data_IF_199405687402
#
_entry.id   IF_199405687402
#
_cell.length_a   1.000
_cell.length_b   1.000
_cell.length_c   1.000
_cell.angle_alpha   90.00
_cell.angle_beta   90.00
_cell.angle_gamma   90.00
#
_symmetry.space_group_name_H-M   'P 1'
#
loop_
_entity.id
_entity.type
_entity.pdbx_description
1 polymer ?
#
# COMPACT_ATOMS: atom_id res chain seq x y z
N UNK A 1 -16.36 -0.28 26.83
CA UNK A 1 -16.68 0.22 26.02
C UNK A 1 -15.70 -0.33 24.86
N UNK A 2 -15.93 -0.75 23.72
CA UNK A 2 -14.71 -1.02 22.48
C UNK A 2 -15.09 0.63 22.09
N UNK A 3 -13.71 0.79 21.48
CA UNK A 3 -13.69 2.50 20.80
C UNK A 3 -14.02 2.13 19.07
N UNK A 4 -15.52 2.06 18.81
CA UNK A 4 -16.03 2.13 17.82
C UNK A 4 -14.98 2.88 16.23
N UNK A 5 -14.16 2.74 15.97
CA UNK A 5 -13.17 3.09 14.93
C UNK A 5 -14.17 3.40 13.63
N UNK A 6 -15.12 3.29 13.62
CA UNK A 6 -15.96 3.19 12.56
C UNK A 6 -17.16 4.79 12.42
N UNK A 7 -16.89 5.05 13.70
CA UNK A 7 -17.96 6.19 14.41
C UNK A 7 -17.60 7.86 13.90
N UNK A 8 -16.43 8.03 12.91
CA UNK A 8 -15.64 9.28 13.27
C UNK A 8 -15.98 9.35 12.01
N UNK A 9 -17.05 10.46 11.73
CA UNK A 9 -17.24 11.59 10.53
C UNK A 9 -17.14 10.59 8.86
N UNK A 10 -18.23 10.34 8.52
CA UNK A 10 -18.39 10.58 7.28
C UNK A 10 -17.86 11.27 6.45
N UNK A 11 -16.54 10.93 6.11
CA UNK A 11 -15.82 12.94 5.17
C UNK A 11 -16.32 12.67 3.87
N UNK A 12 -17.48 13.33 3.29
CA UNK A 12 -18.39 12.84 2.00
C UNK A 12 -17.55 14.06 1.04
N UNK A 13 -16.63 13.86 1.02
CA UNK A 13 -15.56 14.78 -0.08
C UNK A 13 -15.75 13.94 -1.50
N UNK A 14 -16.83 13.69 -1.87
CA UNK A 14 -17.38 13.24 -2.89
C UNK A 14 -18.05 11.83 -2.86
N UNK A 15 -18.66 11.82 -1.99
CA UNK A 15 -19.42 10.05 -1.72
C UNK A 15 -18.42 9.01 -1.25
N UNK A 16 -17.12 9.16 -0.97
CA UNK A 16 -16.11 7.54 -1.01
C UNK A 16 -15.95 7.61 0.72
N UNK A 17 -16.25 6.53 0.85
CA UNK A 17 -15.14 6.50 2.40
C UNK A 17 -14.05 6.01 2.42
N UNK A 18 -13.81 6.89 2.34
CA UNK A 18 -11.65 6.94 2.76
C UNK A 18 -10.79 6.37 3.81
N UNK A 19 -11.92 6.13 4.74
CA UNK A 19 -11.65 5.08 5.78
C UNK A 19 -11.92 3.31 5.38
N UNK A 20 -12.51 2.94 4.49
CA UNK A 20 -12.70 1.49 4.83
C UNK A 20 -11.44 1.32 4.13
N UNK A 21 -10.87 -0.37 4.72
CA UNK A 21 -9.57 -0.81 4.56
C UNK A 21 -10.55 -2.25 4.28
N UNK A 22 -9.16 -3.09 3.51
CA UNK A 22 -9.36 -4.78 3.28
C UNK A 22 -10.09 -5.50 4.42
N UNK A 23 -9.19 -4.98 5.86
CA UNK A 23 -9.22 -5.54 6.92
C UNK A 23 -10.80 -5.96 7.86
N UNK A 24 -11.80 -4.71 6.93
CA UNK A 24 -13.17 -4.47 7.54
C UNK A 24 -13.81 -5.38 6.55
N UNK A 25 -13.22 -6.24 5.55
CA UNK A 25 -13.55 -7.16 4.70
C UNK A 25 -13.61 -8.49 5.20
N UNK A 26 -12.17 -8.90 5.85
CA UNK A 26 -11.84 -10.29 6.00
C UNK A 26 -11.98 -10.14 7.58
N UNK A 27 -12.97 -10.76 7.66
CA UNK A 27 -13.85 -11.95 8.85
C UNK A 27 -13.33 -13.11 9.37
N UNK A 28 -13.51 -13.47 10.50
CA UNK A 28 -12.59 -14.75 10.55
C UNK A 28 -13.74 -15.73 9.83
N UNK A 29 -12.73 -17.36 9.36
CA UNK A 29 -13.23 -18.05 8.60
C UNK A 29 -13.84 -17.84 7.60
N UNK A 30 -13.15 -16.64 6.46
CA UNK A 30 -13.55 -16.67 5.27
C UNK A 30 -11.90 -16.59 4.56
N UNK A 31 -12.02 -17.14 3.62
CA UNK A 31 -10.33 -16.52 2.55
C UNK A 31 -10.53 -15.55 2.31
N UNK A 32 -9.40 -14.77 2.36
CA UNK A 32 -9.20 -13.57 2.26
C UNK A 32 -8.74 -13.33 1.27
N UNK A 33 -9.33 -13.00 0.31
CA UNK A 33 -8.34 -11.99 -1.17
C UNK A 33 -8.23 -10.59 -0.73
N UNK A 34 -8.82 -9.88 0.44
CA UNK A 34 -9.38 -8.13 0.65
C UNK A 34 -8.53 -7.99 1.11
N UNK A 35 -6.90 -8.53 1.97
CA UNK A 35 -5.68 -7.67 2.49
C UNK A 35 -4.82 -8.44 1.71
N UNK A 36 -3.92 -7.06 1.65
CA UNK A 36 -2.73 -8.04 0.48
C UNK A 36 -1.56 -8.37 1.45
N UNK A 37 -1.74 -8.54 2.63
CA UNK A 37 -0.45 -9.52 3.23
C UNK A 37 -0.18 -10.70 2.52
N UNK A 38 1.41 -10.98 2.24
CA UNK A 38 1.70 -11.77 1.83
C UNK A 38 2.07 -13.24 3.05
N UNK A 39 1.85 -14.24 3.01
CA UNK A 39 1.64 -15.40 4.16
C UNK A 39 0.96 -15.31 4.92
N UNK A 40 0.97 -16.13 5.98
CA UNK A 40 -0.26 -15.86 7.31
C UNK A 40 0.38 -15.66 8.80
N UNK A 41 1.70 -15.25 8.46
CA UNK A 41 2.70 -14.84 9.47
C UNK A 41 4.69 -14.65 9.05
N UNK A 42 5.25 -14.21 10.44
CA UNK A 42 6.63 -13.96 9.75
C UNK A 42 7.41 -15.02 9.54
N UNK A 43 8.00 -14.76 8.60
CA UNK A 43 8.87 -16.47 8.64
C UNK A 43 9.67 -17.15 9.94
N UNK A 44 10.10 -17.92 10.15
CA UNK A 44 10.58 -18.42 11.46
C UNK A 44 12.15 -17.62 12.19
N UNK A 45 12.82 -17.45 11.05
CA UNK A 45 13.73 -16.72 11.49
C UNK A 45 13.74 -14.99 11.97
N UNK A 46 13.01 -14.31 11.11
CA UNK A 46 12.25 -13.12 11.79
C UNK A 46 11.23 -13.15 13.02
N UNK A 47 10.43 -14.03 13.27
CA UNK A 47 9.50 -14.86 14.19
C UNK A 47 10.26 -14.49 15.57
N UNK A 48 11.73 -15.35 15.87
CA UNK A 48 12.69 -15.73 16.42
C UNK A 48 13.54 -14.43 17.06
N UNK A 49 13.92 -13.68 15.93
CA UNK A 49 14.51 -12.22 15.89
C UNK A 49 13.27 -11.19 16.62
N UNK A 50 12.17 -11.21 16.70
CA UNK A 50 11.13 -10.90 17.16
C UNK A 50 10.98 -10.90 18.15
N UNK A 51 10.78 -12.23 18.88
CA UNK A 51 10.59 -13.02 20.23
C UNK A 51 11.76 -12.54 21.23
N UNK A 52 12.99 -12.29 20.47
CA UNK A 52 14.24 -11.79 21.13
C UNK A 52 14.51 -10.78 21.69
N UNK A 53 13.60 -10.20 21.38
CA UNK A 53 13.03 -8.54 21.71
C UNK A 53 12.34 -8.17 22.87
N UNK A 54 11.89 -9.17 23.53
CA UNK A 54 10.20 -8.88 24.56
C UNK A 54 10.98 -9.00 25.65
N UNK A 55 12.35 -9.53 26.02
CA UNK A 55 12.61 -9.62 27.37
C UNK A 55 13.43 -8.33 27.73
N UNK A 56 13.01 -7.45 26.41
CA UNK A 56 14.09 -5.79 26.72
C UNK A 56 12.64 -4.63 26.72
N UNK A 57 11.07 -5.42 27.02
CA UNK A 57 9.87 -4.08 26.59
C UNK A 57 9.71 -3.59 27.91
N UNK A 58 10.68 -3.97 29.31
CA UNK A 58 10.07 -3.04 30.30
C UNK A 58 11.19 -1.74 29.91
N UNK A 59 12.02 -1.12 28.98
CA UNK A 59 12.94 -0.32 28.78
C UNK A 59 12.29 0.29 27.76
N UNK A 60 12.13 1.38 27.74
CA UNK A 60 12.31 2.39 25.82
C UNK A 60 13.15 2.09 25.36
N UNK A 61 13.06 1.92 23.96
CA UNK A 61 13.77 1.97 22.80
C UNK A 61 14.83 2.83 23.05
N UNK A 62 16.37 2.07 22.50
CA UNK A 62 17.18 2.94 22.46
C UNK A 62 17.34 3.75 21.20
N UNK A 63 18.39 4.72 21.51
CA UNK A 63 18.59 6.03 20.55
C UNK A 63 20.09 4.94 19.40
N UNK A 64 20.92 4.01 20.19
CA UNK A 64 21.48 3.31 19.47
C UNK A 64 20.94 2.53 18.54
N UNK A 65 19.70 1.63 18.98
CA UNK A 65 18.50 0.72 17.98
C UNK A 65 18.31 1.46 16.61
N UNK A 66 18.00 3.07 17.05
CA UNK A 66 16.91 3.19 16.25
C UNK A 66 18.08 3.92 14.99
N UNK A 67 19.55 3.76 15.98
CA UNK A 67 20.45 4.75 14.62
C UNK A 67 20.90 3.84 13.89
N UNK A 68 21.06 2.39 14.64
CA UNK A 68 21.49 1.18 14.08
C UNK A 68 20.26 0.48 12.76
N UNK A 69 19.07 0.77 12.77
CA UNK A 69 17.39 0.75 11.75
C UNK A 69 17.85 1.98 10.93
N UNK A 70 18.33 2.76 11.28
CA UNK A 70 18.51 3.69 9.70
C UNK A 70 19.44 3.00 9.20
N UNK A 71 20.71 3.50 9.75
CA UNK A 71 22.52 2.67 8.80
C UNK A 71 21.83 1.51 8.11
N UNK A 72 20.87 0.29 8.40
CA UNK A 72 20.78 -0.49 7.74
C UNK A 72 19.58 -0.08 6.62
N UNK A 73 18.87 0.23 6.78
CA UNK A 73 17.77 1.14 5.64
C UNK A 73 18.94 1.79 4.70
N UNK A 74 20.09 3.07 5.07
CA UNK A 74 20.59 3.33 4.69
C UNK A 74 21.92 2.85 3.95
N UNK A 75 22.06 1.84 4.28
CA UNK A 75 23.20 0.71 3.73
C UNK A 75 22.24 -0.09 2.40
N UNK A 76 21.08 -0.43 2.66
CA UNK A 76 20.07 -1.51 1.64
C UNK A 76 20.18 -0.19 0.43
N UNK A 77 19.53 0.72 0.79
CA UNK A 77 19.05 1.90 -0.55
C UNK A 77 20.39 2.74 -0.75
N UNK A 78 21.56 2.61 -0.73
CA UNK A 78 22.80 3.37 -0.72
C UNK A 78 22.59 4.55 -0.53
N UNK A 79 22.07 5.15 0.95
CA UNK A 79 21.84 6.66 1.40
C UNK A 79 22.73 6.84 2.34
N UNK A 80 22.18 8.12 3.01
CA UNK A 80 22.74 8.53 4.00
C UNK A 80 21.90 7.88 5.27
N UNK A 81 22.55 7.63 7.19
CA UNK A 81 21.52 7.60 7.65
C UNK A 81 20.51 8.57 8.33
N UNK A 82 21.06 9.72 8.05
CA UNK A 82 20.44 11.34 8.34
C UNK A 82 18.98 11.25 7.47
N UNK A 83 19.08 10.46 5.95
CA UNK A 83 17.91 10.39 5.16
C UNK A 83 17.01 9.71 5.28
N UNK A 84 17.32 8.85 6.53
CA UNK A 84 16.27 8.02 6.83
C UNK A 84 15.30 8.33 8.21
N UNK A 85 13.82 8.11 8.12
CA UNK A 85 13.38 8.66 9.22
C UNK A 85 12.43 6.60 9.38
N UNK A 86 13.07 6.23 10.33
CA UNK A 86 11.76 4.77 10.57
C UNK A 86 10.65 5.29 11.30
N UNK A 87 9.05 4.66 10.44
CA UNK A 87 8.24 4.54 11.08
C UNK A 87 7.13 4.03 11.14
N UNK A 88 6.42 4.13 12.25
CA UNK A 88 5.45 2.75 12.67
C UNK A 88 4.23 2.04 11.83
N UNK A 89 4.87 2.22 10.38
CA UNK A 89 4.70 1.61 9.29
C UNK A 89 4.19 2.83 8.50
N UNK A 90 4.07 2.89 7.31
CA UNK A 90 3.87 3.52 6.28
C UNK A 90 2.43 4.87 6.71
N UNK A 91 1.17 4.11 6.96
CA UNK A 91 0.22 4.98 7.99
C UNK A 91 0.35 6.00 8.88
N UNK A 92 1.68 5.83 9.82
CA UNK A 92 2.21 7.04 10.53
C UNK A 92 2.89 8.15 9.77
N UNK A 93 3.99 7.85 8.68
CA UNK A 93 3.88 8.74 7.41
C UNK A 93 2.91 9.23 7.03
N UNK A 94 1.93 8.74 6.77
CA UNK A 94 0.94 9.43 5.94
C UNK A 94 0.10 10.75 6.90
N UNK A 95 0.04 9.55 8.29
CA UNK A 95 -0.59 11.00 9.18
C UNK A 95 0.26 12.40 9.51
N UNK A 96 1.59 12.27 9.37
CA UNK A 96 2.43 12.97 9.41
C UNK A 96 2.50 14.25 8.06
N UNK A 97 1.59 13.48 7.22
CA UNK A 97 2.07 14.70 6.05
C UNK A 97 1.23 16.26 6.16
N UNK A 98 1.07 16.32 7.04
CA UNK A 98 0.05 17.83 7.59
C UNK A 98 0.94 18.54 7.65
N UNK A 99 1.83 17.84 8.97
CA UNK A 99 3.06 18.78 9.20
C UNK A 99 4.22 19.35 8.29
N UNK A 100 3.75 18.80 6.92
CA UNK A 100 4.61 19.51 6.15
C UNK A 100 4.42 20.66 5.73
N UNK A 101 2.99 21.06 6.15
CA UNK A 101 1.85 22.19 5.57
C UNK A 101 1.84 22.65 4.63
N UNK A 102 1.67 22.11 3.59
CA UNK A 102 1.67 22.12 1.85
C UNK A 102 0.06 22.48 1.76
N UNK A 103 -0.23 23.82 0.98
CA UNK A 103 -0.90 24.93 0.27
C UNK A 103 -2.11 24.17 -0.09
N UNK A 104 -1.67 23.27 -1.40
CA UNK A 104 -2.44 22.13 -2.39
C UNK A 104 -2.18 20.94 -2.10
N UNK A 105 -2.26 19.88 -1.71
CA UNK A 105 -2.26 18.28 -1.97
C UNK A 105 -2.90 18.23 -3.37
N UNK A 106 -1.86 17.31 -4.32
CA UNK A 106 -2.52 16.69 -5.27
C UNK A 106 -2.07 15.01 -4.96
N UNK A 107 -3.09 14.31 -4.82
CA UNK A 107 -4.02 13.10 -5.04
C UNK A 107 -3.61 12.23 -5.64
N UNK A 108 -3.03 11.59 -6.05
CA UNK A 108 -3.37 10.60 -7.51
C UNK A 108 -4.18 9.74 -7.40
N UNK A 109 -5.25 9.27 -8.40
CA UNK A 109 -6.20 8.25 -7.91
C UNK A 109 -6.68 7.45 -9.40
N UNK A 110 -6.97 6.32 -9.20
CA UNK A 110 -7.65 5.47 -8.10
C UNK A 110 -6.10 4.74 -7.52
N UNK A 111 -5.49 5.31 -6.10
CA UNK A 111 -5.12 5.11 -5.47
C UNK A 111 -5.21 5.03 -3.83
N UNK A 112 -4.76 4.70 -3.07
CA UNK A 112 -4.51 4.38 -1.19
C UNK A 112 -5.37 5.68 -1.11
N UNK A 113 -6.49 5.37 -0.23
CA UNK A 113 -6.83 6.37 0.51
C UNK A 113 -6.21 7.10 1.42
N UNK A 114 -5.59 6.90 2.50
CA UNK A 114 -4.82 7.41 3.83
C UNK A 114 -5.05 8.58 3.89
N UNK A 115 -3.69 8.78 2.58
CA UNK A 115 -3.07 9.87 2.26
C UNK A 115 -3.91 11.38 1.97
N UNK A 116 -4.87 10.62 1.78
CA UNK A 116 -5.74 12.24 1.27
C UNK A 116 -6.73 12.08 2.91
N UNK A 117 -7.19 11.15 3.61
CA UNK A 117 -8.13 11.10 4.91
C UNK A 117 -6.91 12.11 5.38
N UNK A 118 -5.99 12.00 5.95
CA UNK A 118 -4.81 12.16 6.81
C UNK A 118 -4.67 13.91 6.62
N UNK A 119 -4.81 14.00 4.70
CA UNK A 119 -4.14 15.81 4.85
C UNK A 119 -5.58 16.28 5.00
N UNK A 120 -6.66 15.85 4.08
CA UNK A 120 -7.90 16.85 4.89
C UNK A 120 -8.43 16.81 6.26
N UNK A 121 -8.39 15.38 7.22
CA UNK A 121 -8.33 15.73 7.83
C UNK A 121 -7.24 16.88 9.31
N UNK A 122 -6.37 16.94 8.52
CA UNK A 122 -5.31 18.33 8.79
C UNK A 122 -5.45 19.47 8.60
N UNK A 123 -6.70 19.77 7.81
CA UNK A 123 -7.21 21.04 6.68
C UNK A 123 -6.36 21.48 5.77
N UNK A 124 -6.13 20.47 5.06
CA UNK A 124 -5.26 20.92 4.08
C UNK A 124 -6.10 20.51 2.81
N UNK A 125 -5.87 21.72 1.54
CA UNK A 125 -6.79 21.51 0.47
C UNK A 125 -6.15 20.06 -0.29
N UNK A 126 -7.13 19.44 -0.84
CA UNK A 126 -6.69 18.18 -1.49
C UNK A 126 -7.51 18.50 -2.79
N UNK A 127 -6.85 18.18 -4.30
CA UNK A 127 -7.29 17.98 -5.52
C UNK A 127 -6.73 17.01 -5.41
N UNK A 128 -8.12 15.78 -6.26
CA UNK A 128 -7.68 14.55 -6.75
C UNK A 128 -7.48 14.55 -8.08
N UNK A 129 -6.12 13.89 -8.74
CA UNK A 129 -5.71 13.63 -9.81
C UNK A 129 -5.58 12.17 -10.27
N UNK A 130 -7.10 12.16 -11.05
CA UNK A 130 -7.83 10.82 -11.62
C UNK A 130 -6.78 10.29 -13.06
N UNK A 131 -6.65 8.96 -12.77
CA UNK A 131 -5.98 8.54 -14.09
C UNK A 131 -6.71 7.39 -14.74
N UNK A 132 -7.21 7.22 -15.73
CA UNK A 132 -8.27 6.75 -16.81
C UNK A 132 -7.78 5.41 -17.16
N UNK A 133 -8.85 4.44 -17.08
CA UNK A 133 -9.04 3.31 -17.46
C UNK A 133 -8.04 2.66 -18.67
N UNK A 134 -8.72 3.75 -20.02
CA UNK A 134 -8.62 3.54 -21.22
C UNK A 134 -7.35 3.49 -21.30
N UNK A 135 -6.53 4.68 -20.29
CA UNK A 135 -4.61 4.38 -20.87
C UNK A 135 -3.97 3.21 -19.86
N UNK A 136 -5.12 2.35 -19.30
CA UNK A 136 -4.76 1.37 -18.41
C UNK A 136 -4.05 2.49 -16.73
N UNK A 137 -4.74 3.42 -16.60
CA UNK A 137 -4.06 4.14 -15.18
C UNK A 137 -2.99 4.27 -14.81
N UNK A 138 -2.25 5.22 -16.51
CA UNK A 138 -0.86 5.44 -16.45
C UNK A 138 -1.13 7.16 -15.75
N UNK A 139 0.22 7.33 -15.06
CA UNK A 139 0.09 8.88 -14.84
C UNK A 139 0.89 9.38 -15.75
N UNK A 140 0.16 10.76 -15.73
CA UNK A 140 0.41 11.60 -16.88
C UNK A 140 0.75 12.76 -15.78
N UNK A 141 2.52 13.34 -15.97
CA UNK A 141 2.59 14.60 -14.77
C UNK A 141 2.18 15.55 -15.30
N UNK A 142 1.89 16.07 -16.43
CA UNK A 142 1.22 16.89 -16.88
C UNK A 142 -0.69 17.19 -16.21
N UNK A 143 -0.94 16.04 -16.27
CA UNK A 143 -2.46 16.51 -15.21
C UNK A 143 -2.14 16.76 -14.09
N UNK A 144 -1.06 16.63 -13.43
CA UNK A 144 -0.97 17.19 -11.97
C UNK A 144 -0.54 19.06 -11.84
N UNK A 145 -1.24 19.63 -11.04
CA UNK A 145 -1.79 21.03 -10.60
C UNK A 145 -0.78 21.91 -10.79
N UNK A 146 -0.42 22.77 -11.47
CA UNK A 146 1.21 23.23 -10.87
C UNK A 146 1.46 24.20 -9.37
N UNK A 147 0.31 24.07 -8.90
CA UNK A 147 0.26 24.79 -7.72
C UNK A 147 0.19 24.23 -6.61
N UNK A 148 -0.21 22.87 -6.77
CA UNK A 148 0.03 21.75 -5.68
C UNK A 148 1.75 22.17 -5.64
N UNK A 149 1.70 22.02 -4.26
CA UNK A 149 3.40 22.03 -3.69
C UNK A 149 3.23 20.40 -2.69
N UNK A 150 2.86 19.79 -2.86
CA UNK A 150 3.05 17.92 -2.45
C UNK A 150 1.64 17.65 -3.54
N UNK A 151 2.52 16.19 -4.02
CA UNK A 151 2.06 15.58 -4.73
C UNK A 151 2.13 14.17 -3.73
N UNK A 152 1.01 13.40 -3.80
CA UNK A 152 0.91 11.53 -3.51
C UNK A 152 0.80 10.61 -4.83
N UNK A 153 1.73 9.72 -5.02
CA UNK A 153 1.42 8.95 -6.06
C UNK A 153 1.87 7.47 -5.39
N UNK A 154 1.14 6.33 -5.28
CA UNK A 154 1.51 4.92 -5.19
C UNK A 154 2.08 4.09 -5.96
N UNK A 155 3.33 3.75 -6.05
CA UNK A 155 4.25 3.03 -6.88
C UNK A 155 4.52 1.71 -6.20
N UNK A 156 4.53 0.38 -6.70
CA UNK A 156 3.05 0.05 -7.54
C UNK A 156 1.25 0.70 -6.62
N UNK A 157 0.61 1.26 -7.80
CA UNK A 157 -0.40 1.99 -7.16
C UNK A 157 -1.82 0.88 -6.58
N UNK A 158 -1.89 1.10 -5.55
CA UNK A 158 -3.14 0.36 -4.87
C UNK A 158 -4.41 1.30 -4.73
N UNK A 159 -5.27 0.47 -6.10
CA UNK A 159 -5.93 -0.72 -6.25
C UNK A 159 -5.83 -1.36 -7.54
N UNK A 160 -5.03 -0.48 -8.30
CA UNK A 160 -4.80 -0.67 -10.28
C UNK A 160 -3.81 -1.77 -10.17
N UNK A 161 -2.39 -1.92 -9.47
CA UNK A 161 -1.36 -2.42 -9.59
C UNK A 161 -0.59 -2.23 -10.57
N UNK A 162 -0.95 -0.86 -11.19
CA UNK A 162 -0.13 0.13 -12.28
C UNK A 162 1.38 0.63 -11.46
N UNK A 163 2.79 -0.48 -12.24
CA UNK A 163 3.82 0.57 -11.88
C UNK A 163 4.56 1.73 -12.54
N UNK A 164 4.05 2.66 -12.37
CA UNK A 164 4.50 3.71 -13.15
C UNK A 164 6.03 4.29 -13.32
N UNK A 165 6.47 4.21 -14.63
CA UNK A 165 8.04 4.28 -14.94
C UNK A 165 8.90 5.69 -13.97
N UNK A 166 9.93 5.10 -13.38
CA UNK A 166 10.46 6.41 -12.48
C UNK A 166 10.69 7.31 -12.88
N UNK A 167 10.67 8.00 -14.44
CA UNK A 167 11.32 9.31 -15.34
C UNK A 167 9.39 9.79 -15.17
N UNK A 168 8.48 9.17 -14.68
CA UNK A 168 7.92 9.52 -14.89
C UNK A 168 7.20 10.39 -13.44
N UNK A 169 7.30 9.59 -12.61
CA UNK A 169 7.79 10.29 -10.94
C UNK A 169 8.48 10.99 -10.60
N UNK A 170 9.60 11.15 -11.62
CA UNK A 170 11.33 12.05 -11.40
C UNK A 170 10.48 13.60 -11.95
N UNK A 171 9.45 13.41 -12.48
CA UNK A 171 8.70 14.80 -13.72
C UNK A 171 8.07 15.44 -13.04
N UNK A 172 7.73 14.59 -11.92
CA UNK A 172 6.67 15.54 -10.93
C UNK A 172 7.53 16.43 -10.10
N UNK A 173 9.00 16.41 -9.83
CA UNK A 173 9.74 17.05 -9.12
C UNK A 173 10.42 18.86 -9.42
N UNK A 174 9.62 19.92 -8.94
CA UNK A 174 10.31 21.34 -9.22
C UNK A 174 10.23 21.79 -7.94
N UNK A 175 10.98 22.68 -7.81
CA UNK A 175 11.35 23.99 -6.48
C UNK A 175 10.35 24.19 -6.04
N UNK A 176 10.10 23.76 -4.78
CA UNK A 176 9.17 23.96 -3.98
C UNK A 176 7.86 23.16 -3.86
N UNK A 177 8.00 22.16 -4.47
CA UNK A 177 7.22 21.21 -4.58
C UNK A 177 7.84 19.51 -3.80
N UNK A 178 7.24 18.91 -2.87
CA UNK A 178 7.44 17.63 -2.44
C UNK A 178 6.16 16.67 -3.07
N UNK A 179 7.18 15.36 -3.53
CA UNK A 179 6.52 14.30 -4.48
C UNK A 179 6.85 13.25 -3.02
N UNK A 180 5.73 12.63 -2.64
CA UNK A 180 5.50 11.47 -2.28
C UNK A 180 5.68 10.16 -3.19
N UNK A 181 6.11 9.53 -2.83
CA UNK A 181 5.90 8.06 -3.50
C UNK A 181 5.83 6.71 -2.43
N UNK A 182 4.49 6.22 -2.36
CA UNK A 182 4.50 5.39 -1.78
C UNK A 182 4.58 4.11 -2.62
N UNK A 183 6.05 3.60 -1.90
CA UNK A 183 6.42 1.91 -2.35
C UNK A 183 6.16 0.93 -1.36
N UNK A 184 5.04 1.11 -0.52
CA UNK A 184 4.32 0.42 0.21
C UNK A 184 4.62 -1.24 -0.38
N UNK A 185 4.40 -1.51 -1.60
CA UNK A 185 4.66 -2.75 -2.40
C UNK A 185 5.80 -2.92 -3.32
N UNK A 186 6.87 -2.26 -3.24
CA UNK A 186 8.09 -2.15 -3.97
C UNK A 186 8.71 -3.53 -3.50
N UNK A 187 8.94 -3.84 -2.42
CA UNK A 187 9.28 -5.55 -2.24
C UNK A 187 8.64 -6.60 -2.71
N UNK A 188 7.35 -6.63 -3.24
CA UNK A 188 6.79 -7.44 -3.99
C UNK A 188 7.10 -8.00 -5.98
N UNK A 189 8.21 -6.32 -6.31
CA UNK A 189 7.82 -6.21 -6.96
C UNK A 189 9.47 -6.98 -7.62
N UNK A 190 9.59 -7.95 -8.14
CA UNK A 190 11.27 -8.63 -8.48
C UNK A 190 11.82 -7.57 -9.25
N UNK A 191 12.97 -7.33 -8.26
CA UNK A 191 14.41 -6.63 -8.41
C UNK A 191 13.95 -4.95 -8.38
N UNK A 192 12.78 -4.71 -7.84
CA UNK A 192 12.00 -3.48 -7.66
C UNK A 192 12.62 -1.99 -8.65
N UNK A 193 12.18 -2.02 -10.16
CA UNK A 193 12.93 -2.03 -11.36
C UNK A 193 12.51 -0.13 -11.30
N UNK A 194 11.42 0.58 -10.82
CA UNK A 194 11.10 1.39 -11.00
C UNK A 194 11.08 2.19 -9.29
N UNK A 195 11.96 1.45 -8.36
CA UNK A 195 11.80 2.21 -7.71
C UNK A 195 12.42 3.51 -7.46
N UNK A 196 12.19 4.59 -6.67
CA UNK A 196 12.72 5.65 -6.36
C UNK A 196 13.62 5.98 -5.02
N UNK A 197 13.74 4.69 -3.96
CA UNK A 197 14.06 4.80 -3.16
C UNK A 197 15.91 5.23 -2.40
N UNK A 198 16.47 4.80 -3.63
CA UNK A 198 18.02 5.24 -4.04
C UNK A 198 18.61 6.93 -4.67
N UNK A 199 17.16 7.26 -4.68
CA UNK A 199 17.08 8.63 -5.26
C UNK A 199 17.83 9.76 -4.38
N UNK A 200 18.70 9.75 -3.79
CA UNK A 200 19.05 11.20 -3.54
C UNK A 200 19.02 12.25 -3.91
N UNK A 201 18.93 12.26 -5.39
CA UNK A 201 19.40 13.72 -6.06
C UNK A 201 18.24 14.38 -6.32
N UNK A 202 17.23 13.67 -6.32
CA UNK A 202 15.71 14.39 -6.15
C UNK A 202 15.38 15.38 -5.59
N UNK A 203 14.98 16.39 -5.56
CA UNK A 203 14.89 17.62 -4.98
C UNK A 203 12.91 17.36 -4.89
N UNK A 204 12.58 17.57 -2.85
CA UNK A 204 11.57 17.31 -2.51
C UNK A 204 11.02 15.74 -2.49
N UNK A 205 11.62 15.05 -3.13
CA UNK A 205 11.59 13.78 -3.15
C UNK A 205 10.75 13.09 -1.58
N UNK A 206 10.47 12.18 -1.26
CA UNK A 206 9.86 11.71 0.06
C UNK A 206 8.80 10.20 -0.45
N UNK A 207 9.69 9.40 -0.05
CA UNK A 207 9.63 7.75 -0.76
C UNK A 207 9.53 7.23 0.64
N UNK A 208 8.14 5.99 1.22
CA UNK A 208 7.38 5.32 1.90
C UNK A 208 7.70 4.23 1.13
N UNK A 209 8.07 3.59 3.01
CA UNK A 209 8.07 2.00 1.95
C UNK A 209 7.99 1.23 3.54
N UNK A 210 7.00 0.21 3.12
CA UNK A 210 6.34 -0.79 3.97
C UNK A 210 6.72 -2.17 4.34
N UNK A 211 7.11 -2.46 5.86
CA UNK A 211 7.42 -4.01 5.97
C UNK A 211 6.14 -5.21 6.27
N UNK A 212 5.10 -3.82 6.19
CA UNK A 212 3.62 -5.12 7.05
C UNK A 212 3.38 -6.34 5.72
N UNK A 213 3.57 -5.56 4.64
CA UNK A 213 2.60 -6.69 3.24
C UNK A 213 3.72 -7.98 3.07
N UNK A 214 5.12 -7.66 2.82
CA UNK A 214 5.90 -8.61 2.47
C UNK A 214 6.02 -9.84 3.12
N UNK A 215 6.66 -9.18 4.24
CA UNK A 215 6.80 -10.08 5.84
C UNK A 215 5.71 -10.25 6.82
N UNK A 216 4.58 -10.31 5.97
CA UNK A 216 3.66 -10.84 7.21
C UNK A 216 3.29 -9.88 8.17
N UNK A 217 4.06 -8.84 8.80
CA UNK A 217 4.24 -8.27 9.82
C UNK A 217 2.89 -6.54 10.27
N UNK A 218 1.50 -7.05 9.95
CA UNK A 218 0.63 -5.62 9.41
C UNK A 218 0.48 -5.41 11.00
N UNK A 219 0.19 -6.39 11.84
CA UNK A 219 -0.32 -6.00 13.31
C UNK A 219 1.14 -5.30 14.29
N UNK A 220 2.41 -5.34 13.62
CA UNK A 220 3.73 -4.94 14.46
C UNK A 220 3.71 -3.31 13.75
N UNK A 221 3.63 -3.23 13.14
CA UNK A 221 3.61 -1.01 12.35
C UNK A 221 5.06 -1.25 12.24
N UNK A 222 5.79 -1.62 11.20
CA UNK A 222 6.99 -1.93 10.95
C UNK A 222 7.12 -0.35 9.55
N UNK A 223 7.89 -0.10 9.05
CA UNK A 223 8.47 0.97 7.67
C UNK A 223 9.37 1.59 8.22
N UNK A 224 9.35 2.36 6.99
CA UNK A 224 10.19 3.22 7.26
C UNK A 224 10.16 5.10 5.80
N UNK A 225 10.50 6.19 6.15
CA UNK A 225 10.97 7.24 5.02
C UNK A 225 12.24 7.46 4.42
N UNK A 226 12.31 7.78 3.25
CA UNK A 226 13.46 8.27 2.74
C UNK A 226 13.20 9.30 2.09
N UNK A 227 14.05 10.32 2.38
CA UNK A 227 14.23 12.00 1.98
C UNK A 227 15.21 13.12 2.36
N UNK A 228 15.79 13.71 1.65
CA UNK A 228 16.26 14.68 2.40
C UNK A 228 16.14 15.20 4.10
N UNK A 229 17.22 15.37 4.84
CA UNK A 229 17.16 15.48 6.40
C UNK A 229 16.74 16.60 6.82
N UNK A 230 16.30 17.74 6.07
CA UNK A 230 15.11 18.78 6.30
C UNK A 230 13.81 18.47 5.99
N UNK A 231 13.33 17.99 5.55
CA UNK A 231 12.49 17.41 4.81
C UNK A 231 11.90 16.09 5.97
N UNK A 232 12.43 14.96 5.90
CA UNK A 232 12.24 14.30 7.33
C UNK A 232 12.35 15.10 8.58
N UNK A 233 12.66 15.73 9.01
CA UNK A 233 12.67 16.80 10.12
C UNK A 233 11.88 17.81 10.35
N UNK A 234 11.18 18.08 9.32
CA UNK A 234 9.73 18.71 8.71
C UNK A 234 8.79 17.55 9.08
N UNK A 235 8.48 16.44 8.20
CA UNK A 235 7.29 15.74 8.30
C UNK A 235 7.48 15.29 10.20
N UNK A 236 8.67 14.73 11.13
CA UNK A 236 8.86 14.23 11.98
C UNK A 236 8.63 15.40 13.11
N UNK A 237 8.20 16.77 13.13
CA UNK A 237 7.82 18.16 13.63
C UNK A 237 6.90 17.57 15.14
N UNK A 238 5.57 17.09 14.91
CA UNK A 238 4.62 16.43 15.80
C UNK A 238 4.87 15.12 16.15
N UNK A 239 6.02 14.62 16.02
CA UNK A 239 5.66 13.08 16.40
C UNK A 239 5.69 13.18 17.99
N UNK A 240 5.26 12.05 18.92
CA UNK A 240 5.48 11.66 20.07
C UNK A 240 7.12 11.39 20.55
N UNK A 241 7.72 11.48 21.33
CA UNK A 241 9.07 10.57 21.88
C UNK A 241 8.61 9.15 21.83
N UNK A 242 9.51 8.06 20.98
CA UNK A 242 9.76 6.72 21.04
C UNK A 242 8.67 6.57 20.32
N UNK A 243 7.96 7.07 18.91
CA UNK A 243 6.85 6.55 18.01
C UNK A 243 7.31 5.20 18.08
N UNK A 244 8.42 4.29 17.70
CA UNK A 244 8.30 3.28 17.22
C UNK A 244 9.35 2.17 18.04
N UNK A 245 8.09 1.13 18.42
CA UNK A 245 8.77 0.14 19.44
C UNK A 245 9.52 -0.81 18.97
N UNK A 246 10.86 -1.36 20.30
CA UNK A 246 11.69 -2.09 19.97
C UNK A 246 11.63 -3.35 19.03
N UNK A 247 10.60 -3.79 18.98
CA UNK A 247 10.42 -4.77 18.04
C UNK A 247 10.32 -4.32 16.49
N UNK A 248 9.42 -3.46 16.74
CA UNK A 248 9.70 -2.92 14.89
C UNK A 248 10.65 -2.15 14.38
N UNK A 249 11.61 -1.42 15.61
CA UNK A 249 13.08 -1.38 15.06
C UNK A 249 13.61 -2.58 14.73
N UNK A 250 13.95 -3.21 15.04
CA UNK A 250 14.33 -4.68 15.00
C UNK A 250 13.73 -5.63 13.43
N UNK A 251 12.94 -5.20 13.67
CA UNK A 251 12.29 -6.12 12.05
C UNK A 251 12.59 -5.13 10.86
N UNK A 252 12.50 -3.65 11.21
CA UNK A 252 13.60 -3.03 10.59
C UNK A 252 15.15 -3.23 9.84
N UNK A 253 15.26 -3.93 10.98
CA UNK A 253 17.08 -4.12 10.89
C UNK A 253 17.24 -5.28 10.05
N UNK A 254 16.55 -6.38 10.39
CA UNK A 254 16.14 -7.85 9.89
C UNK A 254 16.13 -8.04 8.75
N UNK A 255 14.77 -6.85 8.02
CA UNK A 255 14.12 -7.27 7.26
C UNK A 255 15.41 -6.15 5.55
N UNK A 256 15.98 -5.26 6.75
CA UNK A 256 16.76 -4.48 5.80
C UNK A 256 18.18 -5.05 5.37
N UNK A 257 18.76 -6.40 6.20
CA UNK A 257 19.49 -7.13 5.59
C UNK A 257 19.69 -7.94 4.23
N UNK A 258 20.72 -7.97 3.69
CA UNK A 258 21.04 -8.32 2.66
C UNK A 258 20.50 -9.78 2.34
N UNK A 259 20.58 -10.58 3.13
CA UNK A 259 20.12 -12.01 3.14
C UNK A 259 18.26 -12.30 2.97
N UNK A 260 17.39 -10.84 3.71
CA UNK A 260 15.98 -11.06 3.69
C UNK A 260 15.66 -10.18 2.63
N UNK A 261 16.57 -9.03 1.93
CA UNK A 261 16.08 -8.49 0.82
C UNK A 261 16.30 -9.52 -0.14
N UNK A 262 17.37 -10.69 -0.27
CA UNK A 262 17.40 -11.56 -1.49
C UNK A 262 15.96 -12.65 -1.04
N UNK A 263 15.68 -12.88 -0.19
CA UNK A 263 14.39 -13.69 0.23
C UNK A 263 13.15 -12.84 0.17
N UNK A 264 13.14 -11.49 -0.27
CA UNK A 264 12.17 -10.94 -0.48
C UNK A 264 11.75 -10.85 -2.16
N UNK A 265 13.51 -10.73 -2.48
CA UNK A 265 13.18 -11.00 -3.85
C UNK A 265 12.93 -12.22 -4.77
N UNK A 266 12.91 -13.27 -4.02
CA UNK A 266 12.78 -14.93 -4.04
C UNK A 266 11.04 -14.90 -3.98
N UNK A 267 10.52 -14.35 -2.93
CA UNK A 267 8.78 -14.64 -3.02
C UNK A 267 8.54 -13.41 -4.10
N UNK A 268 8.85 -12.47 -4.45
CA UNK A 268 8.02 -11.61 -5.19
C UNK A 268 8.33 -12.62 -6.69
N UNK A 269 8.98 -13.17 -6.68
CA UNK A 269 9.50 -13.71 -8.21
C UNK A 269 8.30 -14.86 -8.40
N UNK A 270 8.06 -15.71 -7.00
CA UNK A 270 7.29 -16.52 -6.54
C UNK A 270 5.48 -16.43 -6.67
N UNK A 271 5.18 -14.75 -6.20
CA UNK A 271 4.08 -14.03 -6.43
C UNK A 271 3.88 -13.50 -8.02
N UNK A 272 5.34 -13.12 -8.66
CA UNK A 272 4.88 -12.82 -9.71
C UNK A 272 4.25 -14.04 -10.98
N UNK A 273 4.78 -15.50 -10.54
CA UNK A 273 4.10 -16.65 -11.48
C UNK A 273 2.84 -16.90 -10.96
N UNK A 274 2.40 -16.61 -9.17
CA UNK A 274 1.13 -17.16 -8.77
C UNK A 274 0.32 -15.66 -9.59
N UNK A 275 0.25 -14.67 -9.76
CA UNK A 275 -0.41 -13.47 -10.44
C UNK A 275 -0.59 -13.59 -11.76
N UNK A 276 0.65 -14.31 -13.04
CA UNK A 276 0.29 -14.56 -13.79
C UNK A 276 -1.04 -15.68 -13.92
N UNK A 277 -0.51 -16.45 -13.54
CA UNK A 277 -1.74 -17.84 -13.45
C UNK A 277 -2.61 -17.48 -12.93
N UNK A 278 -3.39 -16.66 -11.86
CA UNK A 278 -4.24 -16.00 -11.22
C UNK A 278 -4.92 -14.68 -12.51
N UNK A 279 -4.22 -14.45 -13.22
CA UNK A 279 -4.28 -13.33 -13.40
C UNK A 279 -5.33 -14.02 -15.26
N UNK A 280 -4.29 -14.90 -15.89
CA UNK A 280 -5.10 -16.26 -16.86
C UNK A 280 -6.21 -16.84 -16.83
N UNK A 281 -6.43 -17.47 -15.22
CA UNK A 281 -7.63 -17.81 -15.13
C UNK A 281 -8.94 -16.88 -14.54
N UNK A 282 -8.69 -16.02 -14.10
CA UNK A 282 -9.36 -14.49 -13.96
C UNK A 282 -10.37 -14.02 -15.76
N UNK A 283 -9.15 -14.16 -16.20
CA UNK A 283 -9.56 -13.41 -17.68
C UNK A 283 -10.47 -14.64 -18.82
N UNK A 284 -10.96 -15.52 -18.38
CA UNK A 284 -11.08 -16.58 -19.00
C UNK A 284 -13.07 -17.05 -18.11
N UNK A 285 -13.05 -15.98 -17.80
CA UNK A 285 -14.78 -15.34 -17.25
C UNK A 285 -15.10 -14.43 -18.09
N UNK A 286 -16.42 -15.10 -18.18
CA UNK A 286 -17.04 -13.90 -19.28
C UNK A 286 -17.55 -12.72 -18.53
N UNK A 287 -17.45 -11.80 -19.45
CA UNK A 287 -17.67 -10.50 -18.97
C UNK A 287 -16.63 -9.74 -17.80
N UNK A 288 -15.69 -10.49 -17.18
CA UNK A 288 -14.71 -9.95 -16.48
C UNK A 288 -13.32 -9.26 -16.93
N UNK A 289 -13.12 -8.41 -16.80
CA UNK A 289 -11.66 -7.74 -17.44
C UNK A 289 -10.98 -7.67 -16.31
N UNK A 290 -9.38 -7.84 -16.06
CA UNK A 290 -8.77 -7.74 -15.39
C UNK A 290 -7.65 -6.92 -15.10
N UNK A 291 -7.43 -5.86 -14.46
CA UNK A 291 -6.02 -5.62 -14.40
C UNK A 291 -4.93 -5.66 -14.41
N UNK A 292 -3.43 -6.53 -14.60
CA UNK A 292 -2.87 -7.06 -14.20
C UNK A 292 -1.39 -6.20 -14.16
N UNK A 293 -1.32 -5.27 -13.27
CA UNK A 293 0.19 -4.56 -12.89
C UNK A 293 0.69 -5.38 -12.47
N UNK A 294 1.94 -5.29 -11.76
CA UNK A 294 2.90 -6.36 -11.02
C UNK A 294 3.24 -6.19 -9.62
N UNK A 295 1.78 -5.64 -9.23
CA UNK A 295 1.82 -5.79 -7.95
C UNK A 295 1.01 -6.89 -7.53
N UNK A 296 0.90 -7.72 -5.68
CA UNK A 296 0.24 -8.63 -5.52
C UNK A 296 -0.86 -8.66 -5.27
N UNK A 297 -1.52 -7.97 -6.53
CA UNK A 297 -2.99 -7.96 -6.66
C UNK A 297 -3.41 -7.67 -7.90
N UNK A 298 -4.74 -7.88 -8.06
CA UNK A 298 -5.29 -7.66 -9.33
C UNK A 298 -6.33 -6.50 -8.87
N UNK A 299 -7.11 -5.87 -10.11
CA UNK A 299 -8.29 -5.09 -10.58
C UNK A 299 -8.71 -6.21 -10.96
N UNK A 300 -10.28 -6.24 -10.99
CA UNK A 300 -11.58 -7.13 -11.45
C UNK A 300 -12.08 -5.72 -11.78
N UNK A 301 -12.61 -6.02 -12.86
CA UNK A 301 -14.31 -5.28 -13.56
C UNK A 301 -14.67 -6.45 -14.05
N UNK A 302 -16.13 -6.05 -13.49
CA UNK A 302 -17.23 -6.68 -13.54
C UNK A 302 -18.03 -6.43 -14.59
N UNK A 303 -19.32 -7.17 -14.77
CA UNK A 303 -20.07 -6.63 -15.94
C UNK A 303 -21.32 -5.72 -14.65
N UNK A 304 -21.30 -4.38 -16.34
CA UNK A 304 -22.01 -3.67 -14.95
C UNK A 304 -23.20 -3.87 -14.41
N UNK A 305 -23.26 -3.18 -13.03
CA UNK A 305 -24.57 -3.29 -12.01
C UNK A 305 -24.45 -4.63 -11.40
N UNK A 306 -23.31 -5.87 -11.30
CA UNK A 306 -23.14 -7.00 -10.93
C UNK A 306 -22.43 -6.76 -9.56
N UNK A 307 -21.47 -5.60 -9.52
CA UNK A 307 -20.39 -5.89 -8.59
C UNK A 307 -21.17 -5.92 -6.71
N UNK A 308 -21.96 -5.23 -6.76
CA UNK A 308 -22.42 -5.35 -5.31
C UNK A 308 -22.96 -7.22 -4.93
N UNK A 309 -23.70 -7.67 -5.58
CA UNK A 309 -24.03 -8.96 -6.12
C UNK A 309 -22.94 -9.68 -6.24
N UNK A 310 -22.39 -9.93 -6.82
CA UNK A 310 -21.03 -10.89 -7.01
C UNK A 310 -20.20 -10.72 -5.08
N UNK A 311 -20.13 -9.65 -4.85
CA UNK A 311 -19.24 -9.20 -3.65
C UNK A 311 -20.11 -9.93 -2.34
N UNK A 312 -21.70 -9.79 -2.61
CA UNK A 312 -21.66 -10.47 -1.58
C UNK A 312 -22.27 -11.80 -1.78
N UNK A 313 -22.08 -12.57 -3.03
CA UNK A 313 -22.63 -14.12 -3.18
C UNK A 313 -21.01 -14.74 -2.95
N UNK A 314 -20.01 -13.71 -3.37
CA UNK A 314 -19.03 -14.46 -2.90
C UNK A 314 -18.41 -14.36 -1.27
N UNK A 315 -19.24 -13.40 -0.36
CA UNK A 315 -19.07 -13.39 0.90
C UNK A 315 -19.75 -14.52 1.91
N UNK A 316 -21.10 -15.11 1.06
CA UNK A 316 -21.76 -16.17 1.33
C UNK A 316 -21.23 -17.52 1.10
N UNK A 317 -19.93 -17.51 -0.08
CA UNK A 317 -19.57 -18.92 -0.23
C UNK A 317 -18.16 -18.56 0.45
N UNK A 318 -18.20 -17.28 1.51
CA UNK A 318 -17.04 -17.83 2.62
C UNK A 318 -15.44 -17.27 1.95
N UNK A 319 -15.62 -16.38 1.28
CA UNK A 319 -14.58 -16.04 0.18
C UNK A 319 -14.86 -13.87 0.19
N UNK A 320 -13.64 -13.09 1.04
CA UNK A 320 -13.25 -11.77 1.28
C UNK A 320 -12.81 -11.22 0.21
N UNK A 321 -13.59 -10.57 -0.37
CA UNK A 321 -12.84 -9.51 -1.56
C UNK A 321 -12.53 -8.17 -1.06
N UNK A 322 -12.07 -6.98 -1.87
CA UNK A 322 -11.95 -5.44 -1.43
C UNK A 322 -12.57 -4.85 -2.56
N UNK A 323 -13.95 -4.28 -1.93
CA UNK A 323 -14.81 -3.14 -3.00
C UNK A 323 -14.05 -2.20 -3.36
N UNK A 324 -14.47 -1.84 -4.58
CA UNK A 324 -13.32 -0.75 -5.51
C UNK A 324 -13.94 0.97 -5.19
N UNK A 325 -15.46 0.44 -5.08
CA UNK A 325 -15.89 2.30 -4.71
C UNK A 325 -15.85 2.96 -3.92
N UNK A 326 -14.72 2.37 -3.36
CA UNK A 326 -13.93 2.90 -1.79
C UNK A 326 -13.38 4.16 -2.47
N UNK A 327 -12.56 3.61 -3.52
CA UNK A 327 -11.36 4.14 -4.21
C UNK A 327 -12.21 5.36 -5.43
N UNK A 328 -11.44 6.66 -5.34
CA UNK A 328 -11.96 7.78 -5.96
C UNK A 328 -11.58 7.33 -7.34
N UNK A 329 -12.57 7.53 -8.33
CA UNK A 329 -12.22 7.04 -9.81
C UNK A 329 -12.60 5.53 -10.37
N UNK A 330 -12.86 4.87 -9.29
CA UNK A 330 -13.52 3.29 -9.23
C UNK A 330 -15.29 3.06 -8.96
N UNK A 331 -15.53 2.36 -9.61
CA UNK A 331 -17.12 2.32 -8.92
C UNK A 331 -17.49 0.87 -8.26
N UNK A 332 -18.74 0.30 -8.00
CA UNK A 332 -18.95 -0.72 -7.24
C UNK A 332 -18.55 -2.42 -8.00
N UNK A 333 -18.59 -2.25 -9.46
CA UNK A 333 -18.19 -3.34 -10.42
C UNK A 333 -16.45 -3.42 -10.50
N UNK A 334 -15.63 -2.86 -9.54
CA UNK A 334 -14.38 -3.01 -9.65
C UNK A 334 -13.82 -3.98 -8.07
N UNK A 335 -13.64 -4.96 -8.01
CA UNK A 335 -13.18 -5.14 -7.11
C UNK A 335 -11.83 -6.07 -7.23
N UNK A 336 -11.05 -5.25 -6.07
CA UNK A 336 -9.57 -6.06 -6.02
C UNK A 336 -9.54 -7.21 -5.13
N UNK A 337 -8.36 -7.56 -5.86
CA UNK A 337 -8.46 -9.13 -5.51
C UNK A 337 -6.52 -9.37 -5.00
N UNK A 338 -6.42 -9.89 -3.75
CA UNK A 338 -5.13 -10.18 -3.06
C UNK A 338 -4.36 -11.59 -3.92
N UNK A 339 -3.46 -11.65 -4.49
CA UNK A 339 -2.58 -12.66 -5.48
C UNK A 339 -2.41 -13.50 -4.41
N UNK A 340 -3.06 -15.07 -4.63
CA UNK A 340 -2.62 -15.72 -3.58
C UNK A 340 -2.33 -17.60 -4.76
N UNK A 341 -1.76 -18.39 -3.45
CA UNK A 341 -1.46 -20.01 -4.36
C UNK A 341 -2.72 -20.26 -5.02
N UNK A 342 -2.60 -21.27 -6.34
CA UNK A 342 -3.55 -21.49 -7.28
C UNK A 342 -4.61 -22.27 -6.37
N UNK A 343 -4.14 -23.23 -5.48
CA UNK A 343 -5.30 -23.88 -4.73
C UNK A 343 -6.42 -23.21 -4.25
N UNK A 344 -5.57 -22.08 -3.59
CA UNK A 344 -6.64 -20.76 -3.26
C UNK A 344 -7.33 -20.17 -3.76
N UNK A 345 -6.76 -19.98 -5.17
CA UNK A 345 -7.55 -18.86 -6.09
C UNK A 345 -8.57 -19.97 -7.31
N UNK A 346 -8.63 -21.34 -7.45
CA UNK A 346 -9.03 -21.72 -7.68
C UNK A 346 -10.70 -21.82 -7.33
N UNK A 347 -11.13 -21.99 -5.65
CA UNK A 347 -11.85 -21.64 -4.93
C UNK A 347 -12.46 -20.01 -5.27
N UNK A 348 -11.90 -19.13 -5.82
CA UNK A 348 -12.32 -17.97 -6.06
C UNK A 348 -12.95 -17.87 -7.37
N UNK A 349 -12.38 -18.17 -8.42
CA UNK A 349 -12.67 -18.77 -9.57
C UNK A 349 -13.92 -18.93 -9.96
N UNK A 350 -14.05 -20.59 -9.09
CA UNK A 350 -15.31 -20.92 -9.15
C UNK A 350 -16.69 -20.25 -8.62
N UNK A 351 -16.30 -20.03 -7.66
CA UNK A 351 -17.65 -19.20 -6.48
C UNK A 351 -17.58 -17.83 -7.86
N UNK A 352 -16.90 -17.05 -8.03
CA UNK A 352 -16.91 -16.01 -8.70
C UNK A 352 -17.60 -16.23 -10.61
N UNK A 353 -17.30 -17.55 -11.14
CA UNK A 353 -18.45 -17.78 -11.92
C UNK A 353 -19.48 -18.27 -12.16
N UNK A 354 -19.91 -18.77 -11.12
CA UNK A 354 -21.19 -19.56 -10.30
C UNK A 354 -21.88 -17.99 -10.05
N UNK A 355 -21.27 -17.14 -9.23
CA UNK A 355 -21.62 -16.16 -8.95
C UNK A 355 -22.45 -15.03 -10.62
N UNK A 356 -21.32 -15.06 -11.26
CA UNK A 356 -21.99 -14.47 -12.74
C UNK A 356 -22.70 -15.05 -13.74
N UNK A 357 -22.55 -16.36 -13.70
CA UNK A 357 -23.61 -17.45 -14.72
C UNK A 357 -25.47 -17.57 -14.10
N UNK A 358 -25.51 -16.96 -12.56
CA UNK A 358 -26.62 -16.80 -12.17
C UNK A 358 -27.16 -15.73 -11.80
N UNK A 359 -26.77 -14.45 -12.01
CA UNK A 359 -27.01 -13.34 -12.20
C UNK A 359 -27.27 -13.44 -13.76
N UNK A 360 -26.76 -13.44 -14.88
CA UNK A 360 -26.75 -13.82 -16.30
C UNK A 360 -28.39 -14.49 -16.48
N UNK A 361 -28.89 -15.52 -15.75
CA UNK A 361 -30.08 -16.18 -16.04
C UNK A 361 -30.94 -15.53 -15.34
N UNK A 362 -30.66 -14.41 -14.44
CA UNK A 362 -32.09 -13.43 -13.83
C UNK A 362 -32.15 -12.28 -14.04
N UNK A 363 -31.30 -12.02 -14.81
CA UNK A 363 -31.80 -10.46 -16.26
C UNK A 363 -32.20 -11.00 -17.34
#
# INVERSE_FOLDING_TARGET
MPFDHHAAGTDHAGGHDLRHHGDAEATDGLVDFAVNVIGDGPPPWLRDRLVATLDGLGRYPRADHDARARATVAARHGRHADEVLVLAGSAEGFALLPSLRPRLAAVVHPGFTEPEAALRGGGVDVVRVLTDAATGHALDPAAVPEEADLVVVGNPTNPTGVLHPAAALRALARPGRTVLVDEAFADAVPGEPETLAGDAGVPGLLVFRSLTKTWALAGLRAGYALGAPELLARLAATRPLWPVSTPALEAVIACCEPDAVSAADRTARELAAHRVSMAAALSGLDGVGVSAGPAPYLLLHLPDGTGEAVRRMLREAGIAVRRGDTFPGLGPDHLRVAVRPPETVRRLVESLDAALRRLAVSA
#
